data_IF_615823350321
#
_entry.id   IF_615823350321
#
_cell.length_a   1.000
_cell.length_b   1.000
_cell.length_c   1.000
_cell.angle_alpha   90.00
_cell.angle_beta   90.00
_cell.angle_gamma   90.00
#
_symmetry.space_group_name_H-M   'P 1'
#
loop_
_entity.id
_entity.type
_entity.pdbx_description
1 polymer ?
#
# COMPACT_ATOMS: atom_id res chain seq x y z
N UNK A 1 -25.83 -23.66 -38.69
CA UNK A 1 -25.66 -22.60 -39.09
C UNK A 1 -24.67 -22.39 -38.14
N UNK A 2 -22.98 -23.23 -38.51
CA UNK A 2 -21.83 -23.34 -37.58
C UNK A 2 -21.33 -21.82 -37.49
N UNK A 3 -21.23 -20.96 -38.54
CA UNK A 3 -20.63 -19.78 -38.51
C UNK A 3 -20.94 -18.88 -37.49
N UNK A 4 -22.51 -18.27 -37.20
CA UNK A 4 -23.14 -17.66 -36.64
C UNK A 4 -22.23 -17.76 -35.32
N UNK A 5 -22.84 -19.29 -34.69
CA UNK A 5 -22.19 -19.21 -33.29
C UNK A 5 -20.63 -19.41 -32.76
N UNK A 6 -19.70 -19.50 -34.00
CA UNK A 6 -18.47 -18.55 -33.49
C UNK A 6 -17.96 -17.24 -33.50
N UNK A 7 -18.75 -16.57 -34.44
CA UNK A 7 -18.62 -15.19 -34.09
C UNK A 7 -19.23 -15.13 -32.61
N UNK A 8 -20.40 -15.25 -32.30
CA UNK A 8 -21.10 -15.17 -30.89
C UNK A 8 -19.85 -15.37 -29.94
N UNK A 9 -19.38 -16.60 -29.68
CA UNK A 9 -18.72 -17.02 -28.69
C UNK A 9 -17.39 -16.61 -29.09
N UNK A 10 -16.75 -15.73 -30.36
CA UNK A 10 -15.49 -14.64 -30.07
C UNK A 10 -15.65 -13.48 -29.03
N UNK A 11 -17.08 -13.27 -29.90
CA UNK A 11 -17.20 -11.26 -29.27
C UNK A 11 -17.45 -11.99 -27.40
N UNK A 12 -17.98 -13.01 -27.39
CA UNK A 12 -18.25 -12.94 -25.94
C UNK A 12 -16.92 -13.71 -24.69
N UNK A 13 -16.35 -14.44 -25.89
CA UNK A 13 -14.51 -14.85 -25.14
C UNK A 13 -13.91 -13.04 -25.54
N UNK A 14 -13.47 -12.23 -26.07
CA UNK A 14 -13.25 -11.03 -25.82
C UNK A 14 -13.76 -10.20 -24.68
N UNK A 15 -14.95 -10.14 -24.55
CA UNK A 15 -15.63 -9.52 -23.55
C UNK A 15 -15.13 -10.11 -21.87
N UNK A 16 -15.50 -11.84 -21.99
CA UNK A 16 -14.65 -12.05 -20.65
C UNK A 16 -13.07 -11.62 -20.61
N UNK A 17 -12.71 -11.65 -20.90
CA UNK A 17 -10.68 -11.56 -21.61
C UNK A 17 -11.13 -9.69 -21.13
N UNK A 18 -11.69 -8.96 -21.23
CA UNK A 18 -11.67 -7.48 -20.91
C UNK A 18 -11.83 -7.55 -20.06
N UNK A 19 -13.66 -7.72 -19.26
CA UNK A 19 -13.46 -7.65 -17.81
C UNK A 19 -13.19 -8.02 -16.93
N UNK A 20 -11.97 -9.08 -16.92
CA UNK A 20 -11.16 -9.32 -15.66
C UNK A 20 -10.06 -8.43 -16.60
N UNK A 21 -9.36 -7.79 -17.53
CA UNK A 21 -8.88 -6.60 -17.91
C UNK A 21 -9.05 -5.54 -16.54
N UNK A 22 -10.08 -5.29 -17.39
CA UNK A 22 -10.66 -4.02 -16.60
C UNK A 22 -10.75 -4.08 -14.64
N UNK A 23 -10.74 -5.20 -14.69
CA UNK A 23 -11.12 -5.81 -12.93
C UNK A 23 -9.66 -5.49 -12.14
N UNK A 24 -8.97 -6.18 -13.50
CA UNK A 24 -7.51 -5.71 -13.03
C UNK A 24 -6.37 -4.15 -13.12
N UNK A 25 -6.81 -3.53 -13.92
CA UNK A 25 -6.23 -2.13 -14.05
C UNK A 25 -7.22 -1.14 -12.83
N UNK A 26 -8.77 -1.68 -12.28
CA UNK A 26 -9.16 -0.73 -11.18
C UNK A 26 -8.56 -1.36 -10.09
N UNK A 27 -8.37 -2.59 -9.94
CA UNK A 27 -7.34 -3.29 -8.63
C UNK A 27 -6.23 -2.44 -8.43
N UNK A 28 -5.37 -2.10 -9.93
CA UNK A 28 -4.09 -1.71 -9.75
C UNK A 28 -4.39 -0.32 -9.49
N UNK A 29 -5.33 0.59 -9.18
CA UNK A 29 -5.59 2.01 -9.42
C UNK A 29 -5.63 2.77 -10.86
N UNK A 30 -5.44 2.23 -11.84
CA UNK A 30 -5.49 3.13 -13.00
C UNK A 30 -6.69 3.40 -13.93
N UNK A 31 -8.00 2.70 -12.77
CA UNK A 31 -8.97 3.40 -13.77
C UNK A 31 -9.79 3.87 -12.15
N UNK A 32 -10.86 4.36 -12.52
CA UNK A 32 -11.76 4.50 -11.68
C UNK A 32 -12.79 3.34 -11.58
N UNK A 33 -13.03 3.32 -10.02
CA UNK A 33 -14.28 2.10 -10.32
C UNK A 33 -16.03 2.85 -10.90
N UNK A 34 -16.46 1.98 -11.55
CA UNK A 34 -17.52 2.50 -12.63
C UNK A 34 -18.60 2.82 -11.37
N UNK A 35 -18.92 1.73 -10.52
CA UNK A 35 -20.04 2.02 -9.27
C UNK A 35 -19.90 2.84 -8.37
N UNK A 36 -18.50 2.58 -7.59
CA UNK A 36 -18.05 3.77 -6.67
C UNK A 36 -17.69 4.76 -6.89
N UNK A 37 -17.19 5.42 -7.97
CA UNK A 37 -16.45 6.41 -8.91
C UNK A 37 -15.34 7.06 -7.40
N UNK A 38 -14.88 5.94 -6.91
CA UNK A 38 -13.52 5.93 -6.54
C UNK A 38 -12.26 5.25 -6.77
N UNK A 39 -10.92 5.62 -6.71
CA UNK A 39 -9.98 4.62 -7.15
C UNK A 39 -9.38 4.32 -5.74
N UNK A 40 -10.19 2.63 -5.71
CA UNK A 40 -9.26 1.69 -4.75
C UNK A 40 -8.02 0.75 -5.59
N UNK A 41 -7.44 0.62 -4.64
CA UNK A 41 -6.03 -0.13 -5.12
C UNK A 41 -5.88 -1.40 -4.27
N UNK A 42 -5.66 -2.43 -4.83
CA UNK A 42 -5.47 -4.08 -3.82
C UNK A 42 -4.56 -5.05 -4.75
N UNK A 43 -3.60 -5.15 -4.85
CA UNK A 43 -2.71 -5.40 -5.79
C UNK A 43 -2.68 -7.34 -5.44
N UNK A 44 -3.97 -7.52 -4.62
CA UNK A 44 -4.23 -9.20 -4.62
C UNK A 44 -4.88 -9.02 -5.27
N UNK A 45 -5.95 -8.15 -5.52
CA UNK A 45 -7.17 -8.92 -6.32
C UNK A 45 -7.46 -8.48 -7.93
N UNK A 46 -5.44 -7.47 -8.12
CA UNK A 46 -5.30 -7.04 -9.28
C UNK A 46 -4.46 -8.70 -10.29
N UNK A 47 -3.52 -9.54 -8.84
CA UNK A 47 -3.20 -10.58 -9.58
C UNK A 47 -3.89 -11.96 -9.70
N UNK A 48 -4.68 -11.73 -9.21
CA UNK A 48 -5.88 -12.34 -9.38
C UNK A 48 -6.51 -12.41 -10.47
N UNK A 49 -7.23 -11.13 -10.91
CA UNK A 49 -7.25 -11.12 -12.17
C UNK A 49 -6.98 -11.14 -13.21
N UNK A 50 -5.52 -11.18 -13.18
CA UNK A 50 -4.04 -11.39 -14.00
C UNK A 50 -4.15 -13.33 -14.17
N UNK A 51 -3.88 -13.98 -12.55
CA UNK A 51 -3.94 -14.80 -12.84
C UNK A 51 -5.10 -15.81 -13.28
N UNK A 52 -6.30 -15.89 -13.36
CA UNK A 52 -7.39 -15.94 -14.28
C UNK A 52 -7.44 -15.54 -15.37
N UNK A 53 -6.94 -14.71 -15.93
CA UNK A 53 -6.54 -14.54 -17.60
C UNK A 53 -5.77 -15.82 -18.47
N UNK A 54 -4.47 -15.89 -17.35
CA UNK A 54 -3.72 -16.67 -17.67
C UNK A 54 -4.18 -17.88 -17.43
N UNK A 55 -5.01 -17.99 -16.35
CA UNK A 55 -5.71 -20.08 -16.57
C UNK A 55 -6.28 -19.93 -17.82
N UNK A 56 -7.61 -18.98 -17.83
CA UNK A 56 -7.87 -18.93 -18.91
C UNK A 56 -7.35 -19.09 -20.69
N UNK A 57 -6.04 -18.67 -21.03
CA UNK A 57 -4.93 -18.62 -21.72
C UNK A 57 -4.72 -20.52 -22.15
N UNK A 58 -3.98 -20.68 -20.62
CA UNK A 58 -3.80 -22.27 -20.53
C UNK A 58 -4.75 -23.34 -20.74
N UNK A 59 -6.19 -22.89 -20.72
CA UNK A 59 -7.39 -24.00 -20.36
C UNK A 59 -7.38 -24.03 -21.97
N UNK A 60 -7.82 -22.83 -22.66
CA UNK A 60 -7.86 -22.07 -24.12
C UNK A 60 -7.24 -22.89 -25.19
N UNK A 61 -6.18 -22.91 -25.05
CA UNK A 61 -4.74 -23.65 -25.80
C UNK A 61 -4.77 -24.49 -26.72
N UNK A 62 -5.10 -24.26 -28.28
CA UNK A 62 -5.39 -24.39 -28.92
C UNK A 62 -6.85 -24.56 -29.68
N UNK A 63 -7.62 -23.90 -28.86
CA UNK A 63 -8.59 -23.51 -28.99
C UNK A 63 -9.05 -22.65 -29.49
N UNK A 64 -8.38 -21.70 -29.30
CA UNK A 64 -8.55 -19.95 -29.80
C UNK A 64 -8.44 -19.53 -31.07
N UNK A 65 -9.11 -18.53 -31.91
CA UNK A 65 -8.45 -18.12 -33.27
C UNK A 65 -7.08 -17.46 -33.15
N UNK A 66 -6.86 -17.07 -34.23
CA UNK A 66 -5.36 -16.35 -34.25
C UNK A 66 -5.65 -14.72 -33.80
N UNK A 67 -6.88 -14.67 -33.43
CA UNK A 67 -7.06 -13.10 -32.51
C UNK A 67 -7.67 -13.15 -31.15
N UNK A 68 -8.00 -14.32 -31.09
CA UNK A 68 -8.17 -14.48 -29.62
C UNK A 68 -6.86 -14.82 -28.76
N UNK A 69 -6.05 -15.67 -29.11
CA UNK A 69 -4.80 -15.85 -29.20
C UNK A 69 -3.72 -14.45 -29.34
N UNK A 70 -4.26 -13.75 -29.73
CA UNK A 70 -3.52 -12.36 -29.94
C UNK A 70 -3.64 -11.71 -28.56
N UNK A 71 -5.06 -10.97 -28.57
CA UNK A 71 -5.93 -10.48 -27.72
C UNK A 71 -5.44 -10.89 -26.25
N UNK A 72 -5.62 -12.71 -25.97
CA UNK A 72 -5.64 -12.66 -24.70
C UNK A 72 -3.41 -12.63 -24.21
N UNK A 73 -2.63 -12.88 -25.29
CA UNK A 73 -1.29 -12.87 -24.40
C UNK A 73 -1.01 -10.81 -24.57
N UNK A 74 -1.66 -10.35 -25.31
CA UNK A 74 -1.56 -8.72 -25.52
C UNK A 74 -2.14 -7.92 -24.11
N UNK A 75 -3.09 -8.80 -23.63
CA UNK A 75 -4.08 -8.20 -22.49
C UNK A 75 -2.81 -8.97 -20.97
N UNK A 76 -2.12 -9.75 -21.20
CA UNK A 76 -1.69 -10.71 -19.92
C UNK A 76 -0.24 -9.89 -20.06
N UNK A 77 0.27 -9.31 -21.30
CA UNK A 77 1.46 -8.69 -21.65
C UNK A 77 1.53 -7.22 -20.49
N UNK A 78 0.64 -6.73 -21.35
CA UNK A 78 0.18 -5.35 -20.65
C UNK A 78 0.03 -5.36 -19.00
N UNK A 79 -1.26 -6.47 -18.43
CA UNK A 79 -1.66 -6.11 -17.31
C UNK A 79 0.08 -6.38 -16.30
N UNK A 80 0.90 -7.49 -16.58
CA UNK A 80 1.64 -8.18 -15.76
C UNK A 80 2.74 -6.75 -15.73
N UNK A 81 3.23 -6.21 -17.15
CA UNK A 81 3.76 -5.04 -16.71
C UNK A 81 3.71 -3.72 -16.13
N UNK A 82 2.48 -3.35 -15.87
CA UNK A 82 1.46 -2.25 -15.20
C UNK A 82 1.49 -3.07 -13.62
N UNK A 83 1.52 -4.45 -13.64
CA UNK A 83 1.33 -5.10 -12.03
C UNK A 83 2.93 -4.81 -11.42
N UNK A 84 3.92 -5.35 -12.30
CA UNK A 84 5.13 -5.02 -11.99
C UNK A 84 5.54 -3.56 -11.50
N UNK A 85 5.31 -2.42 -12.04
CA UNK A 85 5.50 -1.43 -12.31
C UNK A 85 4.82 -0.64 -10.55
N UNK A 86 3.41 -1.01 -10.34
CA UNK A 86 2.67 -0.74 -9.03
C UNK A 86 3.46 -1.57 -7.97
N UNK A 87 3.98 -2.79 -7.83
CA UNK A 87 4.28 -3.47 -6.96
C UNK A 87 5.59 -2.67 -6.77
N UNK A 88 6.97 -1.76 -7.36
CA UNK A 88 8.06 -1.52 -7.16
C UNK A 88 7.41 -0.31 -6.47
N UNK A 89 6.57 0.50 -6.79
CA UNK A 89 5.81 1.41 -6.51
C UNK A 89 5.97 1.10 -4.48
N UNK A 90 5.09 0.70 -4.29
CA UNK A 90 4.98 -0.14 -3.11
C UNK A 90 6.08 -0.56 -2.62
N UNK A 91 7.05 -0.95 -2.83
CA UNK A 91 8.22 -1.23 -2.43
C UNK A 91 9.20 0.05 -1.69
N UNK A 92 8.92 0.55 -3.23
CA UNK A 92 9.94 2.55 -2.76
C UNK A 92 8.85 2.98 -1.80
N UNK A 93 7.54 3.45 -1.42
CA UNK A 93 7.14 3.91 -0.28
C UNK A 93 7.27 2.97 0.66
N UNK A 94 7.40 1.63 1.12
CA UNK A 94 7.77 1.18 1.99
C UNK A 94 9.11 1.78 3.02
N UNK A 95 10.23 1.51 1.66
CA UNK A 95 11.60 1.77 2.17
C UNK A 95 11.51 3.31 2.11
N UNK A 96 11.10 4.60 1.69
CA UNK A 96 10.74 5.67 2.22
C UNK A 96 10.23 5.87 3.59
N UNK A 97 9.23 5.60 4.30
CA UNK A 97 8.70 5.02 5.12
C UNK A 97 9.43 4.47 6.46
N UNK A 98 10.21 3.47 6.30
CA UNK A 98 11.28 3.11 6.92
C UNK A 98 12.17 3.89 7.69
N UNK A 99 12.73 4.73 5.95
CA UNK A 99 13.90 5.59 6.27
C UNK A 99 13.51 6.71 7.41
N UNK A 100 12.56 7.17 7.21
CA UNK A 100 11.78 8.65 7.57
C UNK A 100 11.60 8.38 9.28
N UNK A 101 10.91 6.48 9.63
CA UNK A 101 10.60 6.15 10.74
C UNK A 101 12.27 6.59 11.72
N UNK A 102 13.45 5.66 11.46
CA UNK A 102 14.50 5.52 11.57
C UNK A 102 15.29 7.26 12.00
N UNK A 103 14.98 8.04 10.94
CA UNK A 103 15.65 9.19 11.11
C UNK A 103 14.86 10.34 12.36
N UNK A 104 13.24 9.72 12.41
CA UNK A 104 12.87 10.38 13.73
C UNK A 104 13.25 9.35 14.86
N UNK A 105 12.99 8.21 14.69
CA UNK A 105 14.16 7.71 16.08
C UNK A 105 15.19 8.06 16.38
N UNK A 106 15.85 8.24 15.51
CA UNK A 106 17.53 9.18 15.99
C UNK A 106 17.40 10.53 16.51
N UNK A 107 16.39 11.16 15.78
CA UNK A 107 16.44 12.72 16.11
C UNK A 107 16.19 12.47 17.50
N UNK A 108 14.98 11.72 17.59
CA UNK A 108 14.32 11.58 19.35
C UNK A 108 15.10 11.31 20.22
N UNK A 109 16.34 10.56 20.19
CA UNK A 109 17.25 10.04 20.93
C UNK A 109 18.26 11.25 21.19
N UNK A 110 18.84 12.12 19.97
CA UNK A 110 19.71 13.27 19.89
C UNK A 110 19.11 13.89 21.07
N UNK A 111 17.96 14.18 21.22
CA UNK A 111 17.37 15.18 22.20
C UNK A 111 17.03 15.14 23.58
N UNK A 112 16.79 13.52 23.47
CA UNK A 112 16.91 13.11 25.06
C UNK A 112 18.19 13.04 25.68
N UNK A 113 19.22 13.34 24.84
CA UNK A 113 20.56 12.99 25.48
C UNK A 113 21.50 14.13 25.32
N UNK A 114 20.85 15.24 25.18
CA UNK A 114 21.12 16.95 25.19
C UNK A 114 20.57 17.85 26.88
N UNK A 115 19.67 16.98 26.81
CA UNK A 115 18.67 17.26 28.02
C UNK A 115 19.13 16.68 29.91
N UNK A 116 20.59 15.52 29.64
CA UNK A 116 20.89 15.07 30.70
C UNK A 116 21.95 15.66 30.98
N UNK A 117 22.63 16.36 30.57
CA UNK A 117 23.74 17.41 30.39
C UNK A 117 23.67 18.52 31.42
N UNK A 118 22.34 19.37 31.43
CA UNK A 118 22.78 20.45 31.92
C UNK A 118 22.04 20.43 33.21
N UNK A 119 22.51 19.87 34.02
CA UNK A 119 22.13 19.87 35.58
C UNK A 119 23.18 20.55 36.27
N UNK A 120 23.17 22.25 36.66
CA UNK A 120 24.27 22.37 37.70
C UNK A 120 23.70 21.99 39.23
N UNK A 121 24.78 21.27 39.66
CA UNK A 121 24.94 21.53 41.08
C UNK A 121 25.36 22.40 41.71
N UNK A 122 23.62 22.68 42.38
CA UNK A 122 23.15 23.62 43.01
C UNK A 122 24.07 23.09 44.66
N UNK A 123 25.14 23.71 44.91
CA UNK A 123 25.74 23.76 46.29
C UNK A 123 24.78 24.12 47.27
N UNK A 124 24.75 23.30 48.30
CA UNK A 124 23.85 23.77 49.60
C UNK A 124 24.86 24.76 49.94
N UNK A 125 24.20 25.97 50.35
CA UNK A 125 24.78 26.62 51.77
C UNK A 125 23.91 26.29 52.78
N UNK A 126 23.88 25.79 53.70
CA UNK A 126 23.57 25.85 55.42
C UNK A 126 23.60 26.88 55.57
N UNK A 127 22.46 27.40 55.78
CA UNK A 127 22.14 28.49 56.98
C UNK A 127 20.96 27.51 58.46
N UNK A 128 21.34 27.40 59.13
CA UNK A 128 21.00 26.66 60.43
C UNK A 128 20.80 28.35 61.62
N UNK A 129 19.35 28.68 61.98
CA UNK A 129 19.12 29.31 62.91
C UNK A 129 18.05 29.55 62.70
N UNK A 130 17.20 28.68 64.01
CA UNK A 130 16.65 29.30 65.38
C UNK A 130 15.84 30.17 65.47
N UNK A 131 14.94 30.28 66.23
CA UNK A 131 13.96 31.26 67.05
C UNK A 131 12.76 31.00 67.37
N UNK A 132 12.50 29.82 68.15
CA UNK A 132 12.37 30.09 69.60
C UNK A 132 11.45 31.09 69.48
N UNK A 133 10.17 30.64 70.73
CA UNK A 133 9.13 31.24 71.38
C UNK A 133 7.89 31.87 70.91
N UNK A 134 6.93 31.59 71.53
CA UNK A 134 6.49 31.44 72.68
C UNK A 134 5.47 32.22 72.73
N UNK A 135 3.77 31.34 73.58
CA UNK A 135 3.14 31.52 74.51
C UNK A 135 2.36 32.76 74.27
N UNK A 136 0.94 32.35 74.70
CA UNK A 136 0.24 32.13 75.97
C UNK A 136 -0.84 32.76 75.52
N UNK A 137 -2.25 31.56 75.27
CA UNK A 137 -2.55 31.51 76.73
C UNK A 137 -3.70 33.09 76.60
N UNK A 138 -5.02 32.82 76.78
CA UNK A 138 -5.85 32.52 77.76
C UNK A 138 -7.06 33.08 77.54
N UNK A 139 -7.86 32.60 77.55
CA UNK A 139 -9.47 32.33 78.24
C UNK A 139 -10.33 31.76 77.30
#
# INVERSE_FOLDING_TARGET
MPEENNELDDELFAILVMNFQSSAMISMGKIIHPITKKITRNLNEAKFAIDMINMISNKTKGNLSTEEESLIQKVLTELRLNYIDEVKKDEEAKKQKAEKEEVKEKAEKEETVSDKESKPETIQTKDSKKGKKKKKNVN
#
